data_IF_951698255471
#
_entry.id   IF_951698255471
#
_cell.length_a   1.000
_cell.length_b   1.000
_cell.length_c   1.000
_cell.angle_alpha   90.00
_cell.angle_beta   90.00
_cell.angle_gamma   90.00
#
_symmetry.space_group_name_H-M   'P 1'
#
loop_
_entity.id
_entity.type
_entity.pdbx_description
1 polymer ?
#
# COMPACT_ATOMS: atom_id res chain seq x y z
N UNK A 1 14.19 -9.07 29.23
CA UNK A 1 13.81 -7.48 28.89
C UNK A 1 13.25 -7.36 27.73
N UNK A 2 11.82 -7.18 27.85
CA UNK A 2 10.82 -7.47 26.15
C UNK A 2 11.18 -6.29 25.31
N UNK A 3 11.27 -6.56 24.69
CA UNK A 3 11.49 -5.78 22.78
C UNK A 3 10.57 -4.95 22.68
N UNK A 4 9.46 -4.38 23.69
CA UNK A 4 8.11 -2.78 24.08
C UNK A 4 8.78 -1.86 24.51
N UNK A 5 10.53 -1.97 25.35
CA UNK A 5 10.76 -0.69 25.82
C UNK A 5 10.90 0.55 24.97
N UNK A 6 11.40 0.13 23.22
CA UNK A 6 12.09 0.97 22.50
C UNK A 6 11.05 1.62 22.15
N UNK A 7 9.93 1.06 21.91
CA UNK A 7 8.72 1.97 21.11
C UNK A 7 7.89 3.07 22.01
N UNK A 8 8.01 3.04 23.19
CA UNK A 8 7.56 4.12 24.45
C UNK A 8 5.38 3.55 24.09
N UNK A 9 5.29 2.24 24.45
CA UNK A 9 4.01 1.77 23.98
C UNK A 9 3.71 1.57 25.31
N UNK A 10 4.20 2.01 26.44
CA UNK A 10 3.90 1.55 27.71
C UNK A 10 3.01 2.35 28.33
N UNK A 11 2.67 3.38 27.86
CA UNK A 11 1.82 4.70 28.20
C UNK A 11 0.14 4.89 27.80
N UNK A 12 -0.22 3.78 26.51
CA UNK A 12 -1.41 4.08 26.27
C UNK A 12 -2.44 3.62 27.58
N UNK A 13 -3.39 4.73 27.68
CA UNK A 13 -4.09 4.59 28.62
C UNK A 13 -5.35 3.36 28.35
N UNK A 14 -5.12 2.56 29.53
CA UNK A 14 -6.20 1.63 29.10
C UNK A 14 -7.08 1.88 30.32
N UNK A 15 -9.06 2.16 29.37
CA UNK A 15 -9.73 2.47 30.39
C UNK A 15 -9.83 1.36 31.24
N UNK A 16 -10.28 1.48 33.05
CA UNK A 16 -10.92 0.83 33.83
C UNK A 16 -11.80 -0.41 33.52
N UNK A 17 -12.75 0.20 32.63
CA UNK A 17 -14.30 -0.27 32.61
C UNK A 17 -13.41 -1.56 31.41
N UNK A 18 -12.62 -1.44 30.81
CA UNK A 18 -12.43 -2.86 30.27
C UNK A 18 -11.46 -3.70 30.80
N UNK A 19 -10.81 -3.43 31.78
CA UNK A 19 -10.20 -4.63 32.78
C UNK A 19 -10.97 -5.01 33.52
N UNK A 20 -12.17 -3.97 34.38
CA UNK A 20 -13.10 -4.22 35.31
C UNK A 20 -14.27 -5.33 34.47
N UNK A 21 -14.64 -5.10 33.27
CA UNK A 21 -15.60 -5.98 32.60
C UNK A 21 -14.91 -7.62 32.27
N UNK A 22 -13.39 -7.58 31.78
CA UNK A 22 -12.68 -8.79 31.54
C UNK A 22 -12.60 -8.70 29.96
N UNK A 23 -12.99 -8.00 29.46
CA UNK A 23 -13.25 -7.60 28.13
C UNK A 23 -11.84 -8.13 27.21
N UNK A 24 -10.71 -7.51 27.86
CA UNK A 24 -9.01 -7.95 27.42
C UNK A 24 -8.87 -9.64 26.76
N UNK A 25 -9.52 -9.89 27.31
CA UNK A 25 -9.70 -11.68 27.24
C UNK A 25 -10.34 -12.01 26.44
N UNK A 26 -10.94 -11.07 25.12
CA UNK A 26 -11.64 -11.27 24.10
C UNK A 26 -12.25 -10.41 22.99
N UNK A 27 -11.65 -8.84 23.39
CA UNK A 27 -11.86 -8.14 22.32
C UNK A 27 -10.37 -7.03 22.86
N UNK A 28 -10.05 -6.18 21.38
CA UNK A 28 -9.14 -4.91 21.93
C UNK A 28 -9.60 -3.74 22.44
N UNK A 29 -8.54 -2.97 23.12
CA UNK A 29 -9.42 -1.79 23.69
C UNK A 29 -10.46 -1.31 22.60
N UNK A 30 -10.14 -0.84 21.54
CA UNK A 30 -11.07 -0.12 20.32
C UNK A 30 -12.33 -0.96 20.13
N UNK A 31 -12.22 -2.29 19.87
CA UNK A 31 -13.47 -3.02 20.09
C UNK A 31 -14.64 -2.73 20.98
N UNK A 32 -13.79 -2.65 22.32
CA UNK A 32 -14.82 -2.27 24.04
C UNK A 32 -15.13 -1.20 23.60
N UNK A 33 -14.36 -0.14 22.79
CA UNK A 33 -14.53 1.35 23.08
C UNK A 33 -16.03 1.78 22.16
N UNK A 34 -16.21 0.13 21.00
CA UNK A 34 -17.31 0.60 19.94
C UNK A 34 -16.64 1.35 18.98
N UNK A 35 -15.21 1.29 18.51
CA UNK A 35 -15.06 1.71 17.22
C UNK A 35 -15.39 1.22 16.08
N UNK A 36 -15.55 2.09 15.31
CA UNK A 36 -16.41 1.43 13.99
C UNK A 36 -15.15 1.98 13.02
N UNK A 37 -13.98 2.08 13.19
CA UNK A 37 -12.96 2.21 12.21
C UNK A 37 -12.50 1.39 11.26
N UNK A 38 -13.08 1.11 10.03
CA UNK A 38 -11.71 0.14 9.20
C UNK A 38 -10.54 0.57 9.05
N UNK A 39 -9.61 -0.49 8.55
CA UNK A 39 -8.25 -0.22 8.66
C UNK A 39 -7.73 0.97 7.63
N UNK A 40 -7.10 2.10 7.90
CA UNK A 40 -7.04 2.69 6.79
C UNK A 40 -6.35 2.00 5.32
N UNK A 41 -5.69 1.32 5.52
CA UNK A 41 -4.28 0.50 4.90
C UNK A 41 -5.73 -0.21 4.10
N UNK A 42 -7.06 -1.24 4.50
CA UNK A 42 -7.79 -1.33 3.82
C UNK A 42 -8.66 -0.64 3.20
N UNK A 43 -9.03 0.61 3.79
CA UNK A 43 -9.98 1.34 2.36
C UNK A 43 -9.43 2.10 1.88
N UNK A 44 -8.19 2.51 1.47
CA UNK A 44 -6.87 2.92 0.24
C UNK A 44 -6.35 2.58 -0.52
N UNK A 45 -5.69 1.71 0.71
CA UNK A 45 -4.22 1.36 -0.14
C UNK A 45 -2.85 2.08 -0.63
N UNK A 46 -3.45 2.50 -0.14
CA UNK A 46 -2.36 3.74 -0.82
C UNK A 46 -0.65 3.42 -0.44
N UNK A 47 0.01 3.30 -1.26
CA UNK A 47 1.64 2.96 -1.07
C UNK A 47 2.54 3.74 -1.71
N UNK A 48 3.62 3.93 -1.37
CA UNK A 48 4.85 4.95 -2.00
C UNK A 48 5.62 4.11 -2.48
N UNK A 49 5.16 4.20 -3.89
CA UNK A 49 5.99 3.46 -5.15
C UNK A 49 6.78 3.75 -5.87
N UNK A 50 7.87 3.41 -6.12
CA UNK A 50 9.21 4.04 -6.99
C UNK A 50 9.33 2.95 -8.20
N UNK A 51 9.69 4.02 -9.14
CA UNK A 51 9.61 3.13 -10.25
C UNK A 51 10.64 2.30 -10.55
N UNK A 52 10.44 0.82 -10.93
CA UNK A 52 12.20 0.29 -11.08
C UNK A 52 12.47 0.22 -12.47
N UNK A 53 11.71 0.91 -13.07
CA UNK A 53 12.40 1.13 -14.65
C UNK A 53 12.31 2.48 -15.10
N UNK A 54 13.01 2.97 -16.15
CA UNK A 54 12.51 4.18 -17.40
C UNK A 54 11.80 4.06 -18.01
N UNK A 55 10.62 4.82 -17.70
CA UNK A 55 9.71 4.74 -18.53
C UNK A 55 8.93 6.06 -19.25
N UNK A 56 8.10 5.89 -20.06
CA UNK A 56 7.40 6.96 -20.43
C UNK A 56 6.00 7.32 -20.52
N UNK A 57 5.52 8.04 -20.19
CA UNK A 57 4.26 8.17 -20.24
C UNK A 57 3.39 8.34 -21.78
N UNK A 58 2.67 7.27 -22.42
CA UNK A 58 2.15 7.63 -23.35
C UNK A 58 0.94 8.86 -23.77
N UNK A 59 0.04 9.35 -22.33
CA UNK A 59 -0.87 10.69 -23.02
C UNK A 59 -0.04 11.56 -23.36
N UNK A 60 1.38 12.09 -22.67
CA UNK A 60 1.91 13.31 -22.74
C UNK A 60 3.91 13.04 -23.01
N UNK A 61 3.78 12.20 -23.43
CA UNK A 61 5.36 11.45 -23.67
C UNK A 61 5.93 11.76 -22.71
N UNK A 62 5.83 12.45 -21.84
CA UNK A 62 6.58 12.74 -20.33
C UNK A 62 7.80 11.63 -19.74
N UNK A 63 8.68 11.69 -19.90
CA UNK A 63 10.16 10.56 -19.46
C UNK A 63 10.07 10.76 -18.05
N UNK A 64 9.44 9.35 -17.45
CA UNK A 64 9.51 9.23 -16.20
C UNK A 64 11.08 8.38 -15.73
N UNK A 65 11.78 8.84 -14.65
CA UNK A 65 13.16 8.46 -14.34
C UNK A 65 13.07 6.84 -13.85
N UNK A 66 13.98 6.13 -13.74
CA UNK A 66 14.09 5.26 -12.31
C UNK A 66 14.14 5.96 -11.17
N UNK A 67 13.23 5.19 -10.45
CA UNK A 67 13.70 5.46 -8.85
C UNK A 67 12.71 6.95 -8.56
N UNK A 68 11.80 7.21 -9.62
CA UNK A 68 10.75 8.31 -9.19
C UNK A 68 9.41 7.99 -8.27
N UNK A 69 9.21 8.29 -6.94
CA UNK A 69 8.21 8.20 -6.10
C UNK A 69 6.61 8.59 -6.55
N UNK A 70 6.00 7.44 -6.75
CA UNK A 70 4.49 8.52 -6.59
C UNK A 70 3.84 7.72 -5.46
N UNK A 71 2.67 8.08 -4.89
CA UNK A 71 1.63 7.75 -4.09
C UNK A 71 0.67 6.96 -5.57
N UNK A 72 0.77 5.55 -4.77
CA UNK A 72 0.14 4.22 -5.73
C UNK A 72 -1.03 3.85 -5.17
N UNK A 73 -2.23 3.55 -5.95
CA UNK A 73 -3.43 2.63 -5.13
C UNK A 73 -2.70 1.63 -5.00
N UNK A 74 -2.71 0.75 -4.16
CA UNK A 74 -2.05 -0.95 -4.37
C UNK A 74 -3.49 -1.77 -4.33
N UNK A 75 -4.17 -2.20 -5.81
CA UNK A 75 -5.22 -3.40 -5.69
C UNK A 75 -4.65 -4.21 -6.17
N UNK A 76 -5.33 -5.63 -5.05
CA UNK A 76 -5.38 -7.04 -5.67
C UNK A 76 -5.65 -7.57 -7.06
N UNK A 77 -5.40 -7.97 -8.11
CA UNK A 77 -6.41 -8.00 -9.25
C UNK A 77 -6.48 -9.76 -9.59
N UNK A 78 -5.84 -10.48 -9.45
CA UNK A 78 -5.53 -11.98 -9.93
C UNK A 78 -3.94 -12.42 -8.50
N UNK A 79 -3.88 -13.79 -9.37
CA UNK A 79 -2.82 -14.74 -8.18
C UNK A 79 -2.23 -15.50 -9.60
N UNK A 80 -1.09 -15.27 -9.11
CA UNK A 80 -0.01 -16.65 -10.35
C UNK A 80 -0.10 -17.34 -9.64
N UNK A 81 -0.45 -18.74 -9.35
CA UNK A 81 -0.46 -19.54 -8.29
C UNK A 81 -0.97 -19.30 -7.07
N UNK A 82 0.25 -19.08 -5.97
CA UNK A 82 -0.07 -19.03 -4.58
C UNK A 82 0.19 -17.49 -4.57
N UNK A 83 0.92 -17.06 -5.47
CA UNK A 83 1.48 -15.27 -5.09
C UNK A 83 0.62 -14.64 -5.92
N UNK A 84 0.40 -13.59 -4.92
CA UNK A 84 -0.81 -12.52 -5.44
C UNK A 84 -0.10 -11.24 -6.30
N UNK A 85 -0.68 -11.37 -7.37
CA UNK A 85 -0.93 -10.03 -8.51
C UNK A 85 -0.95 -8.93 -7.67
N UNK A 86 -0.59 -7.89 -8.07
CA UNK A 86 -0.78 -6.45 -7.40
C UNK A 86 -1.00 -5.50 -8.62
N UNK A 87 -2.35 -4.38 -8.66
CA UNK A 87 -1.46 -3.35 -9.74
C UNK A 87 -1.20 -2.18 -8.73
N UNK A 88 -0.47 -1.41 -9.01
CA UNK A 88 -0.50 0.18 -8.74
C UNK A 88 -0.82 0.99 -10.07
N UNK A 89 -1.97 2.13 -9.68
CA UNK A 89 -2.41 2.99 -10.22
C UNK A 89 -1.99 3.96 -9.29
N UNK A 90 -1.08 4.83 -10.27
CA UNK A 90 -0.61 6.62 -10.27
C UNK A 90 -1.15 7.37 -11.43
N UNK A 91 -0.93 8.43 -10.47
CA UNK A 91 -1.02 9.57 -11.90
C UNK A 91 0.52 10.39 -12.77
N UNK A 92 0.58 10.49 -13.60
CA UNK A 92 1.94 11.66 -14.31
C UNK A 92 1.52 12.82 -13.32
N UNK A 93 3.10 13.14 -13.37
CA UNK A 93 3.12 14.40 -12.79
C UNK A 93 2.44 15.67 -14.05
N UNK A 94 2.99 15.64 -14.70
CA UNK A 94 2.32 16.26 -16.15
C UNK A 94 0.95 16.72 -16.64
N UNK A 95 0.27 15.51 -16.98
CA UNK A 95 -0.54 15.29 -17.16
C UNK A 95 -1.83 14.70 -16.55
N UNK A 96 -1.31 14.23 -15.27
CA UNK A 96 -2.18 13.64 -14.24
C UNK A 96 -2.63 12.21 -14.86
N UNK A 97 -2.18 12.07 -16.29
CA UNK A 97 -3.19 10.81 -17.00
C UNK A 97 -2.54 9.49 -15.88
N UNK A 98 -3.72 8.50 -15.54
CA UNK A 98 -3.72 7.30 -15.17
C UNK A 98 -2.67 6.41 -16.00
N UNK A 99 -2.06 5.94 -15.10
CA UNK A 99 -0.79 4.62 -15.13
C UNK A 99 -1.30 3.67 -13.87
N UNK A 100 -1.21 2.66 -15.35
CA UNK A 100 -1.46 1.41 -14.50
C UNK A 100 0.12 0.55 -14.59
N UNK A 101 0.38 -0.22 -13.29
CA UNK A 101 1.76 -1.09 -13.56
C UNK A 101 1.44 -2.23 -12.74
N UNK A 102 0.95 -3.36 -13.61
CA UNK A 102 0.84 -4.96 -12.80
C UNK A 102 2.41 -5.83 -12.09
N UNK A 103 2.56 -6.42 -11.06
CA UNK A 103 3.54 -7.21 -10.89
C UNK A 103 3.67 -8.87 -11.49
N UNK A 104 4.38 -9.12 -12.17
CA UNK A 104 4.13 -10.35 -13.00
C UNK A 104 5.44 -10.93 -12.55
N UNK A 105 5.14 -12.47 -11.44
CA UNK A 105 5.52 -12.74 -10.72
C UNK A 105 6.27 -14.38 -11.78
N UNK A 106 5.85 -14.33 -13.04
CA UNK A 106 6.77 -15.25 -13.75
C UNK A 106 8.09 -14.82 -13.76
N UNK A 107 8.02 -13.31 -14.68
CA UNK A 107 9.52 -13.26 -14.93
C UNK A 107 10.48 -12.29 -14.26
N UNK A 108 9.87 -12.10 -12.99
CA UNK A 108 9.97 -11.28 -11.78
C UNK A 108 10.09 -9.77 -12.24
N UNK A 109 9.06 -9.50 -13.06
CA UNK A 109 9.76 -8.13 -13.30
C UNK A 109 8.02 -7.10 -13.52
N UNK A 110 7.62 -6.27 -14.12
CA UNK A 110 6.55 -5.64 -14.03
C UNK A 110 5.74 -5.22 -15.08
N UNK A 111 4.59 -5.46 -15.53
CA UNK A 111 3.74 -5.23 -16.97
C UNK A 111 3.32 -3.74 -16.74
N UNK A 112 3.62 -3.33 -17.96
CA UNK A 112 3.03 -1.71 -18.36
C UNK A 112 1.65 -1.96 -19.01
N UNK A 113 0.39 -2.00 -17.76
CA UNK A 113 -0.65 -1.88 -18.62
C UNK A 113 -1.40 -1.19 -19.20
N UNK A 114 -1.13 0.20 -18.66
CA UNK A 114 -1.99 1.38 -19.61
C UNK A 114 -1.32 2.83 -19.08
N UNK A 115 -0.64 3.30 -20.41
CA UNK A 115 -0.86 4.92 -19.79
C UNK A 115 0.92 4.73 -19.63
N UNK A 116 1.40 3.95 -19.70
CA UNK A 116 2.93 4.17 -19.98
C UNK A 116 3.99 2.84 -20.22
N UNK A 117 4.61 3.03 -20.86
CA UNK A 117 5.43 1.89 -22.11
C UNK A 117 6.68 2.06 -21.22
N UNK A 118 7.54 1.16 -21.57
CA UNK A 118 9.12 0.65 -21.24
C UNK A 118 9.90 1.49 -22.00
N UNK A 119 11.02 2.57 -21.75
CA UNK A 119 12.00 2.87 -22.36
C UNK A 119 12.96 2.39 -22.47
N UNK A 120 13.11 1.51 -23.48
CA UNK A 120 14.15 0.48 -23.55
C UNK A 120 15.23 1.57 -24.52
N UNK A 121 16.71 2.09 -23.64
CA UNK A 121 17.46 2.55 -24.38
C UNK A 121 18.58 1.21 -24.10
#
# INVERSE_FOLDING_TARGET
MSSTAATQSDGYYIPPSYIESGDYKKKSVSQHAGSKGTNQSQLYGVVRFELPIKSVCTHCNYVIGKGTRFNAKKDTVGAYFSTKIYSFTFKCYECKGKLVMQTNPKDADYDFVSGIRRKVQ
#
